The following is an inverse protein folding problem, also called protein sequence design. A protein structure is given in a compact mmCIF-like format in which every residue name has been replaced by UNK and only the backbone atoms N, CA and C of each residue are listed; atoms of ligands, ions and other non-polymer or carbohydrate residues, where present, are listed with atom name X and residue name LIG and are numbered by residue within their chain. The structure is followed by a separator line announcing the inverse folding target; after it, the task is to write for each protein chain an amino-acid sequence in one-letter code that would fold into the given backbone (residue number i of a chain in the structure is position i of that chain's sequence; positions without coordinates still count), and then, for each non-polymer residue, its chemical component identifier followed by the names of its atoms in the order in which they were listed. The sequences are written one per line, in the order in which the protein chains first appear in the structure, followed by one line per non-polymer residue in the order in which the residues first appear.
data_IF_927099053164
#
_entry.id   IF_927099053164
#
_cell.length_a   1.000
_cell.length_b   1.000
_cell.length_c   1.000
_cell.angle_alpha   90.00
_cell.angle_beta   90.00
_cell.angle_gamma   90.00
#
_symmetry.space_group_name_H-M   'P 1'
#
loop_
_entity.id
_entity.type
_entity.pdbx_description
1 polymer ?
#
# COMPACT_ATOMS: atom_id res chain seq x y z
N UNK A 1 -0.88 -20.28 -10.04
CA UNK A 1 0.16 -20.73 -10.01
C UNK A 1 0.94 -20.50 -9.01
N UNK A 2 2.28 -20.67 -8.55
CA UNK A 2 2.62 -20.30 -7.14
C UNK A 2 3.66 -19.41 -7.28
N UNK A 3 3.59 -18.23 -6.36
CA UNK A 3 4.73 -17.10 -6.47
C UNK A 3 5.77 -17.83 -5.57
N UNK A 4 7.15 -17.98 -6.79
CA UNK A 4 8.46 -18.09 -6.14
C UNK A 4 9.30 -16.76 -5.48
N UNK A 5 9.66 -17.49 -4.14
CA UNK A 5 10.25 -16.15 -3.51
C UNK A 5 11.74 -16.77 -3.88
N UNK A 6 12.38 -15.12 -4.22
CA UNK A 6 13.62 -15.40 -4.02
C UNK A 6 14.55 -15.48 -2.58
N UNK A 7 15.63 -15.98 -2.54
CA UNK A 7 16.26 -15.88 -1.57
C UNK A 7 17.31 -14.35 -1.11
N UNK A 8 16.88 -13.85 -1.89
CA UNK A 8 17.76 -12.65 -1.96
C UNK A 8 17.10 -11.55 -2.94
N UNK A 9 17.17 -10.28 -2.64
CA UNK A 9 16.40 -9.02 -3.29
C UNK A 9 16.91 -8.85 -5.13
N UNK A 10 16.53 -9.00 -5.52
CA UNK A 10 17.22 -8.73 -7.53
C UNK A 10 16.67 -7.50 -7.83
N UNK A 11 17.35 -6.60 -8.92
CA UNK A 11 17.02 -5.41 -9.27
C UNK A 11 16.12 -6.08 -10.49
N UNK A 12 14.48 -5.62 -10.56
CA UNK A 12 14.16 -5.68 -12.08
C UNK A 12 14.07 -4.40 -12.98
N UNK A 13 14.23 -4.21 -14.36
CA UNK A 13 13.69 -3.22 -15.14
C UNK A 13 13.39 -3.71 -16.19
N UNK A 14 12.69 -2.41 -16.62
CA UNK A 14 11.30 -2.56 -17.41
C UNK A 14 11.39 -1.44 -18.60
N UNK A 15 11.79 -1.56 -19.84
CA UNK A 15 11.56 -0.68 -20.91
C UNK A 15 9.86 -0.29 -20.85
N UNK A 16 10.24 1.43 -21.12
CA UNK A 16 9.04 1.71 -21.84
C UNK A 16 9.49 2.27 -23.35
N UNK A 17 8.46 2.48 -24.13
CA UNK A 17 8.10 3.45 -24.95
C UNK A 17 7.45 4.98 -24.62
N UNK A 18 8.18 5.74 -24.57
CA UNK A 18 8.26 7.34 -24.62
C UNK A 18 7.12 7.74 -25.81
N UNK A 19 7.03 7.27 -26.87
CA UNK A 19 6.80 7.67 -27.99
C UNK A 19 5.26 7.16 -28.40
N UNK A 20 4.88 6.07 -27.26
CA UNK A 20 3.35 5.67 -26.71
C UNK A 20 2.52 5.88 -25.76
N UNK A 21 3.28 7.01 -24.52
CA UNK A 21 2.87 7.47 -23.30
C UNK A 21 3.28 9.09 -23.26
N UNK A 22 1.94 9.59 -22.79
CA UNK A 22 2.03 11.26 -22.57
C UNK A 22 3.36 11.58 -21.71
N UNK A 23 3.88 12.83 -22.30
CA UNK A 23 5.37 12.75 -21.31
C UNK A 23 4.68 13.46 -19.38
N UNK A 24 3.65 13.92 -19.51
CA UNK A 24 2.76 14.28 -18.43
C UNK A 24 2.47 12.80 -17.57
N UNK A 25 2.31 11.67 -18.33
CA UNK A 25 1.93 10.53 -17.12
C UNK A 25 3.35 9.82 -17.04
N UNK A 26 4.58 9.87 -17.99
CA UNK A 26 6.29 9.30 -17.79
C UNK A 26 6.79 9.25 -16.02
N UNK A 27 6.42 10.69 -15.69
CA UNK A 27 6.87 10.50 -13.77
C UNK A 27 6.03 9.85 -12.62
N UNK A 28 4.76 9.18 -13.37
CA UNK A 28 4.02 8.33 -12.46
C UNK A 28 3.91 7.32 -13.13
N UNK A 29 4.74 6.63 -13.56
CA UNK A 29 5.22 5.14 -14.03
C UNK A 29 5.47 4.14 -13.10
N UNK A 30 4.94 3.09 -12.89
CA UNK A 30 5.23 2.24 -12.05
C UNK A 30 5.26 0.78 -12.20
N UNK A 31 5.87 -0.02 -11.85
CA UNK A 31 6.07 -1.30 -11.71
C UNK A 31 5.04 -1.78 -11.01
N UNK A 32 4.11 -2.78 -11.78
CA UNK A 32 2.91 -3.92 -10.75
C UNK A 32 2.92 -5.20 -10.95
N UNK A 33 3.10 -5.80 -9.40
CA UNK A 33 3.09 -6.83 -9.70
C UNK A 33 2.03 -7.86 -9.64
N UNK A 34 1.71 -9.07 -10.35
CA UNK A 34 0.44 -10.08 -10.42
C UNK A 34 0.57 -10.76 -9.15
N UNK A 35 -0.91 -10.69 -8.07
CA UNK A 35 -0.20 -11.20 -7.10
C UNK A 35 -1.72 -11.98 -6.62
N UNK A 36 -1.62 -13.30 -6.45
CA UNK A 36 -2.11 -14.04 -5.67
C UNK A 36 -3.13 -14.06 -4.59
N UNK A 37 -4.30 -13.42 -4.52
CA UNK A 37 -4.81 -13.31 -3.07
C UNK A 37 -6.04 -14.64 -3.28
N UNK A 38 -5.98 -15.59 -2.89
CA UNK A 38 -6.93 -17.07 -2.32
C UNK A 38 -7.12 -17.39 -3.81
N UNK A 39 -8.44 -16.90 -4.12
CA UNK A 39 -9.38 -17.35 -5.75
C UNK A 39 -8.77 -16.17 -6.48
N UNK A 40 -8.74 -14.95 -6.05
CA UNK A 40 -8.61 -14.07 -6.81
C UNK A 40 -6.97 -13.53 -7.19
N UNK A 41 -6.59 -12.82 -8.08
CA UNK A 41 -5.34 -12.86 -8.99
C UNK A 41 -5.65 -10.81 -8.79
N UNK A 42 -4.45 -10.03 -8.29
CA UNK A 42 -4.96 -8.72 -8.33
C UNK A 42 -3.04 -8.03 -8.77
N UNK A 43 -3.24 -7.22 -9.39
CA UNK A 43 -2.18 -6.02 -9.48
C UNK A 43 -1.85 -5.65 -8.37
N UNK A 44 -0.76 -5.87 -7.93
CA UNK A 44 -0.34 -4.99 -6.83
C UNK A 44 0.93 -4.17 -7.10
N UNK A 45 1.09 -3.13 -6.45
CA UNK A 45 2.80 -2.36 -6.50
C UNK A 45 3.55 -3.29 -6.06
N UNK A 46 4.76 -2.72 -6.90
CA UNK A 46 6.03 -3.45 -6.71
C UNK A 46 6.30 -2.63 -5.16
N UNK A 47 6.52 -3.28 -3.80
CA UNK A 47 7.02 -2.40 -2.88
C UNK A 47 8.02 -1.60 -3.05
N UNK A 48 8.38 -0.69 -2.44
CA UNK A 48 9.82 0.18 -2.03
C UNK A 48 10.34 1.28 -3.15
N UNK A 49 11.03 1.69 -3.13
CA UNK A 49 11.68 2.76 -4.17
C UNK A 49 11.32 2.01 -5.44
N UNK A 50 10.88 2.84 -6.66
CA UNK A 50 11.08 2.64 -7.90
C UNK A 50 11.39 3.52 -8.23
N UNK A 51 12.77 3.82 -9.09
CA UNK A 51 13.30 4.57 -9.84
C UNK A 51 12.98 4.80 -11.55
N UNK A 52 12.74 5.68 -12.06
CA UNK A 52 12.35 6.02 -13.30
C UNK A 52 13.60 6.51 -13.97
N UNK A 53 13.48 6.29 -15.06
CA UNK A 53 14.85 6.50 -15.88
C UNK A 53 14.38 7.27 -17.29
N UNK A 54 13.93 8.42 -17.49
CA UNK A 54 13.36 9.38 -18.32
C UNK A 54 14.42 9.20 -19.89
N UNK A 55 15.74 9.57 -20.25
CA UNK A 55 16.66 9.17 -20.73
C UNK A 55 16.74 7.70 -21.29
N UNK A 56 16.68 6.82 -20.62
CA UNK A 56 16.92 5.22 -20.93
C UNK A 56 15.98 4.33 -21.34
N UNK A 57 14.46 5.26 -20.93
CA UNK A 57 13.14 4.91 -20.88
C UNK A 57 12.90 3.88 -20.01
N UNK A 58 13.18 3.79 -18.31
CA UNK A 58 13.21 2.52 -17.91
C UNK A 58 12.63 2.66 -16.52
N UNK A 59 11.88 1.53 -15.67
CA UNK A 59 11.53 1.75 -14.68
C UNK A 59 12.37 0.51 -13.96
N UNK A 60 12.75 0.63 -12.61
CA UNK A 60 13.60 -0.01 -11.76
C UNK A 60 12.99 -0.12 -10.59
N UNK A 61 12.82 -1.23 -9.94
CA UNK A 61 12.29 -1.72 -8.57
C UNK A 61 12.88 -2.92 -8.19
N UNK A 62 13.54 -3.20 -7.01
CA UNK A 62 13.78 -4.28 -6.31
C UNK A 62 12.75 -5.16 -5.82
N UNK A 63 13.20 -6.23 -6.06
CA UNK A 63 11.55 -7.29 -6.55
C UNK A 63 12.53 -8.48 -5.46
N UNK A 64 11.18 -9.68 -4.51
CA UNK A 64 11.30 -10.42 -3.86
C UNK A 64 11.08 -11.83 -4.11
N UNK A 65 10.42 -11.51 -4.79
CA UNK A 65 9.26 -12.69 -5.74
C UNK A 65 9.38 -12.20 -7.02
N UNK A 66 9.26 -13.84 -7.67
CA UNK A 66 9.19 -13.88 -9.61
C UNK A 66 7.60 -14.07 -9.58
N UNK A 67 7.18 -13.81 -10.16
CA UNK A 67 5.58 -13.46 -11.01
C UNK A 67 5.84 -12.61 -12.37
N UNK A 68 5.03 -12.35 -12.81
CA UNK A 68 4.18 -11.57 -13.64
C UNK A 68 4.26 -10.28 -13.73
N UNK A 69 5.21 -9.10 -14.27
CA UNK A 69 5.23 -7.76 -14.27
C UNK A 69 4.70 -7.03 -15.38
N UNK A 70 4.26 -5.71 -14.96
CA UNK A 70 3.61 -4.81 -15.86
C UNK A 70 4.18 -2.98 -15.19
N UNK A 71 4.27 -2.23 -16.26
CA UNK A 71 4.45 -1.11 -16.47
C UNK A 71 3.06 -0.67 -16.27
N UNK A 72 2.59 0.25 -15.19
CA UNK A 72 1.19 0.71 -15.51
C UNK A 72 1.50 2.42 -14.80
N UNK A 73 0.24 3.24 -15.16
CA UNK A 73 0.29 4.71 -14.63
C UNK A 73 -0.36 4.84 -13.24
N UNK A 74 0.57 5.40 -11.96
CA UNK A 74 -0.06 4.55 -10.72
C UNK A 74 -1.09 6.21 -10.63
N UNK A 75 -2.04 6.41 -10.57
CA UNK A 75 -3.09 7.53 -10.49
C UNK A 75 -3.32 7.78 -9.09
N UNK A 76 -2.83 8.66 -8.45
CA UNK A 76 -3.53 8.22 -7.03
C UNK A 76 -4.74 9.87 -6.74
N UNK A 77 -5.40 9.10 -5.82
CA UNK A 77 -6.52 10.13 -5.55
C UNK A 77 -5.86 11.67 -5.25
N UNK A 78 -6.82 12.52 -5.21
CA UNK A 78 -6.65 14.14 -4.32
C UNK A 78 -7.18 14.44 -4.20
N UNK A 79 -8.15 13.20 -3.14
CA UNK A 79 -9.11 13.36 -2.06
C UNK A 79 -9.39 11.83 -1.19
N UNK A 80 -9.75 12.00 -0.30
CA UNK A 80 -9.75 10.72 1.16
C UNK A 80 -10.86 10.40 1.02
N UNK A 81 -12.10 10.51 -0.50
CA UNK A 81 -13.56 10.32 -0.31
C UNK A 81 -13.67 8.41 -0.28
N UNK A 82 -12.97 7.92 -1.68
CA UNK A 82 -12.96 6.89 -1.90
C UNK A 82 -12.13 6.04 -0.84
N UNK A 83 -11.26 6.33 -0.18
CA UNK A 83 -10.86 5.38 1.04
C UNK A 83 -11.63 4.05 1.31
N UNK A 84 -10.60 3.29 1.18
CA UNK A 84 -11.30 1.50 1.91
C UNK A 84 -10.53 1.59 2.69
N UNK A 85 -11.07 1.01 3.72
CA UNK A 85 -10.23 0.00 4.78
C UNK A 85 -10.48 -1.66 4.86
N UNK A 86 -9.50 -2.55 5.10
CA UNK A 86 -10.13 -3.81 5.22
C UNK A 86 -8.74 -4.80 5.40
N UNK A 87 -9.91 -5.69 6.28
CA UNK A 87 -10.92 -6.37 6.65
C UNK A 87 -10.82 -5.15 7.82
N UNK A 88 -12.13 -5.05 7.83
CA UNK A 88 -13.14 -4.57 9.02
C UNK A 88 -14.24 -5.26 9.39
N UNK A 89 -14.61 -6.13 9.91
CA UNK A 89 -13.48 -6.53 11.22
C UNK A 89 -12.54 -6.69 10.48
N UNK A 90 -11.29 -6.21 11.27
CA UNK A 90 -9.78 -7.23 11.92
C UNK A 90 -9.53 -8.27 12.67
N UNK A 91 -9.85 -9.54 12.14
CA UNK A 91 -9.44 -10.57 12.74
C UNK A 91 -8.12 -11.42 12.49
N UNK A 92 -7.41 -10.84 13.00
CA UNK A 92 -5.44 -11.57 13.03
C UNK A 92 -5.38 -12.72 12.63
N UNK A 93 -5.90 -13.84 12.78
CA UNK A 93 -5.40 -15.06 12.76
C UNK A 93 -6.11 -15.23 11.17
N UNK A 94 -7.57 -14.73 10.95
CA UNK A 94 -8.45 -14.84 9.45
C UNK A 94 -7.94 -13.93 8.40
N UNK A 95 -6.90 -12.60 8.79
CA UNK A 95 -6.84 -11.87 7.98
C UNK A 95 -5.72 -12.43 6.97
N UNK A 96 -5.06 -12.25 5.59
CA UNK A 96 -4.41 -12.17 5.05
C UNK A 96 -3.28 -11.17 5.37
N UNK A 97 -2.06 -11.58 5.70
CA UNK A 97 -0.84 -11.21 6.23
C UNK A 97 -0.95 -10.48 7.54
N UNK A 98 -1.60 -10.85 8.08
CA UNK A 98 -2.63 -10.01 9.30
C UNK A 98 -2.29 -8.82 9.57
N UNK A 99 -2.82 -8.27 8.86
CA UNK A 99 -3.13 -6.83 8.17
C UNK A 99 -4.10 -6.14 8.01
N UNK A 100 -4.26 -4.93 8.73
CA UNK A 100 -5.84 -3.64 7.65
C UNK A 100 -4.68 -3.33 7.42
N UNK A 101 -5.40 -3.01 6.00
CA UNK A 101 -4.95 -2.30 4.28
C UNK A 101 -5.65 -1.08 3.99
N UNK A 102 -5.36 -0.08 4.17
CA UNK A 102 -6.27 1.36 3.42
C UNK A 102 -5.22 1.45 1.94
N UNK A 103 -6.47 2.15 1.29
CA UNK A 103 -6.42 1.89 -0.22
C UNK A 103 -6.90 3.31 -0.38
N UNK A 104 -6.82 3.73 -1.62
CA UNK A 104 -6.84 5.12 -2.27
C UNK A 104 -6.52 5.98 -1.66
N UNK A 105 -5.83 6.23 -0.80
CA UNK A 105 -4.80 7.20 -0.14
C UNK A 105 -4.24 8.48 -1.23
N UNK A 106 -4.85 9.30 -0.69
CA UNK A 106 -3.25 10.58 -1.27
C UNK A 106 -1.61 10.35 -1.53
N UNK A 107 -1.48 11.20 -2.35
CA UNK A 107 0.28 11.31 -2.29
C UNK A 107 0.70 11.50 -0.57
N UNK A 108 1.53 10.76 0.16
CA UNK A 108 2.37 11.15 1.10
C UNK A 108 0.88 11.05 2.24
N UNK A 109 -0.20 10.46 2.76
CA UNK A 109 -1.20 10.64 3.43
C UNK A 109 -0.26 9.61 4.51
N UNK A 110 -0.95 9.92 5.32
CA UNK A 110 -0.58 9.54 7.29
C UNK A 110 -1.71 9.12 7.54
N UNK A 111 -1.53 7.81 8.42
CA UNK A 111 -2.41 7.45 8.52
C UNK A 111 -2.31 6.87 10.06
N UNK A 112 -2.83 7.91 11.44
CA UNK A 112 -2.54 7.33 12.41
C UNK A 112 -4.01 6.78 13.41
N UNK A 113 -3.83 5.90 14.31
CA UNK A 113 -4.67 4.85 15.38
C UNK A 113 -4.83 5.34 16.51
N UNK A 114 -6.21 5.48 16.87
CA UNK A 114 -6.17 5.66 18.29
C UNK A 114 -7.40 4.80 19.15
N UNK A 115 -7.37 4.74 20.31
CA UNK A 115 -8.66 3.90 21.51
C UNK A 115 -9.88 4.83 21.24
N UNK A 116 -10.49 4.25 21.77
CA UNK A 116 -11.93 5.38 22.05
C UNK A 116 -11.75 6.68 22.74
N UNK A 117 -10.91 6.58 23.35
CA UNK A 117 -10.78 7.31 24.61
C UNK A 117 -9.80 8.81 24.22
N UNK A 118 -8.93 8.54 23.09
CA UNK A 118 -8.27 9.33 22.42
C UNK A 118 -6.77 9.20 22.24
N UNK A 119 -6.46 7.86 22.84
CA UNK A 119 -4.67 7.82 23.13
C UNK A 119 -4.70 7.28 21.95
N UNK A 120 -3.18 7.35 21.66
CA UNK A 120 -2.22 6.97 20.38
C UNK A 120 -2.30 5.84 20.58
N UNK A 121 -2.57 4.67 19.31
CA UNK A 121 -1.80 3.07 19.35
C UNK A 121 -0.74 3.41 18.56
N UNK A 122 -1.04 3.92 17.20
CA UNK A 122 0.03 3.66 16.12
C UNK A 122 0.13 4.95 15.26
N UNK A 123 1.37 5.54 14.61
CA UNK A 123 1.39 6.95 14.55
C UNK A 123 2.25 6.68 13.16
N UNK A 124 1.84 7.96 11.98
CA UNK A 124 3.02 7.52 10.61
C UNK A 124 2.43 6.51 10.04
N UNK A 125 1.49 5.79 9.74
CA UNK A 125 1.78 4.56 8.64
C UNK A 125 2.17 5.68 7.77
N UNK A 126 2.63 5.96 6.95
CA UNK A 126 3.25 6.41 5.11
C UNK A 126 2.16 5.83 4.11
N UNK A 127 2.25 6.81 3.72
CA UNK A 127 1.57 6.39 2.01
C UNK A 127 2.11 7.05 1.27
N UNK A 128 3.34 6.10 0.32
CA UNK A 128 3.78 6.42 -0.76
C UNK A 128 3.36 6.12 -2.29
N UNK A 129 2.16 5.45 -1.93
CA UNK A 129 1.62 4.56 -3.24
C UNK A 129 0.44 4.62 -3.37
N UNK A 130 -0.56 5.31 -2.40
CA UNK A 130 -1.83 5.48 -1.88
C UNK A 130 -2.54 4.26 -1.15
N UNK A 131 -1.36 3.51 -0.39
CA UNK A 131 -1.66 2.29 0.14
C UNK A 131 -0.97 2.32 1.95
N UNK A 132 -1.47 2.45 2.76
CA UNK A 132 -0.87 1.95 4.45
C UNK A 132 -1.56 0.86 4.73
N UNK A 133 -0.59 0.35 5.63
CA UNK A 133 -0.84 -1.04 6.43
C UNK A 133 -0.98 -1.43 7.47
N UNK A 134 -1.59 -1.54 8.50
CA UNK A 134 -1.64 -1.86 9.89
C UNK A 134 -1.26 -3.30 10.49
N UNK A 135 -0.56 -3.38 11.17
CA UNK A 135 -0.21 -4.85 11.55
C UNK A 135 -0.89 -5.58 12.84
N UNK A 136 -1.95 -4.59 13.36
CA UNK A 136 -2.39 -4.56 14.95
C UNK A 136 -1.68 -4.34 16.10
N UNK A 137 -0.40 -3.60 15.79
CA UNK A 137 0.44 -3.51 16.98
C UNK A 137 0.02 -2.14 17.28
N UNK A 138 0.31 -2.16 18.25
CA UNK A 138 0.68 -0.10 19.10
C UNK A 138 2.35 0.08 18.58
N UNK A 139 2.59 1.25 19.02
CA UNK A 139 4.00 1.85 18.58
C UNK A 139 5.20 1.74 19.53
N UNK A 140 4.79 0.98 20.25
CA UNK A 140 5.93 -0.03 21.30
C UNK A 140 5.87 -1.90 20.82
N UNK A 141 5.58 -1.99 19.64
CA UNK A 141 5.25 -3.08 18.85
C UNK A 141 4.34 -4.80 19.95
N UNK A 142 3.83 -3.81 20.54
CA UNK A 142 2.73 -4.47 21.53
C UNK A 142 1.78 -5.09 20.90
N UNK A 143 0.96 -6.34 20.69
CA UNK A 143 -0.85 -6.80 20.07
C UNK A 143 -1.66 -5.54 20.66
N UNK A 144 -2.46 -5.19 19.75
CA UNK A 144 -3.92 -4.03 20.49
C UNK A 144 -4.76 -5.62 20.59
N UNK A 145 -5.37 -4.75 22.38
CA UNK A 145 -6.71 -5.63 22.73
C UNK A 145 -7.94 -5.65 21.40
N UNK A 146 -8.64 -6.52 21.92
CA UNK A 146 -9.86 -6.63 21.46
C UNK A 146 -10.79 -5.24 21.20
N UNK A 147 -11.50 -4.17 20.64
CA UNK A 147 -12.19 -3.18 20.52
C UNK A 147 -12.17 -2.24 19.24
N UNK A 148 -12.75 -1.22 19.85
CA UNK A 148 -12.91 -0.46 18.57
C UNK A 148 -11.83 0.80 18.62
N UNK A 149 -11.17 1.10 17.16
CA UNK A 149 -10.13 1.59 17.40
C UNK A 149 -10.65 3.06 16.54
N UNK A 150 -10.27 3.68 16.55
CA UNK A 150 -10.32 5.51 15.57
C UNK A 150 -8.78 5.51 14.71
N UNK A 151 -9.17 5.43 13.39
CA UNK A 151 -8.25 6.06 12.15
C UNK A 151 -8.51 7.88 11.96
N UNK A 152 -7.19 8.19 11.18
CA UNK A 152 -7.61 9.39 11.44
C UNK A 152 -6.24 9.63 10.08
N UNK A 153 -6.86 9.82 9.27
CA UNK A 153 -6.07 10.30 8.08
C UNK A 153 -6.31 11.02 7.31
N UNK A 154 -4.65 12.18 7.12
CA UNK A 154 -4.14 13.14 6.88
C UNK A 154 -3.37 12.98 5.23
N UNK A 155 -3.65 13.74 4.68
CA UNK A 155 -2.58 14.23 3.04
C UNK A 155 -3.56 15.28 2.22
N UNK A 156 -2.66 16.15 1.43
CA UNK A 156 -2.95 17.27 1.03
C UNK A 156 -3.83 18.05 1.48
N UNK A 157 -3.73 18.39 2.82
CA UNK A 157 -4.84 19.22 3.24
C UNK A 157 -6.41 18.74 2.97
N UNK A 158 -6.55 17.54 2.81
CA UNK A 158 -8.04 16.99 3.40
C UNK A 158 -7.78 15.56 4.67
N UNK A 159 -8.82 15.64 5.02
CA UNK A 159 -8.72 14.29 5.93
C UNK A 159 -9.73 13.71 6.25
N UNK A 160 -9.41 12.72 6.92
CA UNK A 160 -10.91 11.37 6.91
C UNK A 160 -10.34 10.73 8.62
N UNK A 161 -11.65 10.37 9.06
CA UNK A 161 -11.95 9.94 10.43
C UNK A 161 -12.83 8.37 10.00
N UNK A 162 -12.56 7.52 10.91
CA UNK A 162 -13.44 6.22 10.50
C UNK A 162 -12.91 5.15 11.61
N UNK A 163 -13.40 4.13 11.63
CA UNK A 163 -13.17 3.39 12.31
C UNK A 163 -12.93 1.81 11.97
N UNK A 164 -12.17 1.03 12.57
CA UNK A 164 -11.65 0.11 12.56
C UNK A 164 -12.24 -1.32 13.90
N UNK A 165 -12.41 -1.99 13.91
CA UNK A 165 -12.98 -3.13 14.78
C UNK A 165 -12.02 -4.26 15.10
N UNK A 166 -11.15 -4.24 15.79
CA UNK A 166 -10.15 -5.40 15.84
C UNK A 166 -10.98 -6.64 16.88
N UNK A 167 -11.14 -7.85 16.59
CA UNK A 167 -11.12 -9.21 17.28
C UNK A 167 -10.58 -10.18 17.29
N UNK A 168 -9.65 -10.37 18.39
CA UNK A 168 -8.96 -11.46 18.92
C UNK A 168 -9.28 -12.22 19.79
#
# INVERSE_FOLDING_TARGET
GQVERLSKSAKLTIGFSAESIPASVVPNLRIFRLNPYGKLTLWDLVPGKQTIDIENQTVTANISQLTVFRIAHLRLPTNLDQVVVYPNPFVPSQSINQQVTFLKLTENATVNLYTLDGERVRTKLESTTGRAVWDGLNDAGAEVISGLYIYHIEGEGVQKVGQIMVIR
#
